data_IF_386074156771
#
_entry.id   IF_386074156771
#
_cell.length_a   1.000
_cell.length_b   1.000
_cell.length_c   1.000
_cell.angle_alpha   90.00
_cell.angle_beta   90.00
_cell.angle_gamma   90.00
#
_symmetry.space_group_name_H-M   'P 1'
#
loop_
_entity.id
_entity.type
_entity.pdbx_description
1 polymer ?
#
# COMPACT_ATOMS: atom_id res chain seq x y z
N UNK A 1 -5.23 17.21 -10.70
CA UNK A 1 -5.29 15.39 -10.98
C UNK A 1 -6.24 14.96 -10.49
N UNK A 2 -6.76 13.61 -10.94
CA UNK A 2 -7.44 13.19 -10.57
C UNK A 2 -7.58 12.12 -9.44
N UNK A 3 -7.76 11.57 -8.12
CA UNK A 3 -7.23 10.68 -7.12
C UNK A 3 -8.34 9.95 -6.70
N UNK A 4 -7.64 8.08 -6.71
CA UNK A 4 -8.54 7.77 -5.95
C UNK A 4 -8.02 7.03 -4.94
N UNK A 5 -8.06 6.84 -3.31
CA UNK A 5 -8.35 6.12 -2.55
C UNK A 5 -9.12 4.84 -2.13
N UNK A 6 -7.79 3.85 -1.78
CA UNK A 6 -7.99 2.27 -1.91
C UNK A 6 -8.04 1.24 -1.17
N UNK A 7 -8.79 0.51 -0.52
CA UNK A 7 -7.83 -0.34 0.64
C UNK A 7 -9.28 -1.43 0.86
N UNK A 8 -8.82 -2.60 1.60
CA UNK A 8 -9.68 -3.74 1.87
C UNK A 8 -9.62 -3.70 3.78
N UNK A 9 -10.52 -4.05 4.12
CA UNK A 9 -11.11 -4.42 5.39
C UNK A 9 -11.65 -5.42 5.95
N UNK A 10 -11.82 -5.89 6.36
CA UNK A 10 -12.55 -6.73 7.42
C UNK A 10 -12.36 -6.84 9.35
N UNK A 11 -13.50 -6.85 9.73
CA UNK A 11 -14.06 -6.93 11.19
C UNK A 11 -12.75 -5.68 11.76
N UNK A 12 -13.02 -4.88 11.33
CA UNK A 12 -12.32 -3.11 11.31
C UNK A 12 -13.14 -2.17 12.31
N UNK A 13 -14.45 -2.40 12.80
CA UNK A 13 -16.02 -1.60 13.37
C UNK A 13 -14.82 -0.75 14.31
N UNK A 14 -14.21 -1.30 15.02
CA UNK A 14 -13.51 -0.58 15.97
C UNK A 14 -12.18 0.23 16.09
N UNK A 15 -12.38 0.67 14.94
CA UNK A 15 -11.13 1.63 14.42
C UNK A 15 -11.00 1.98 12.87
N UNK A 16 -12.28 1.33 11.95
CA UNK A 16 -11.89 1.85 10.33
C UNK A 16 -12.44 3.41 10.35
N UNK A 17 -13.60 3.58 10.78
CA UNK A 17 -14.19 4.78 10.97
C UNK A 17 -13.09 6.23 11.22
N UNK A 18 -12.38 6.43 11.98
CA UNK A 18 -11.00 7.85 12.01
C UNK A 18 -10.29 7.20 11.18
N UNK A 19 -9.68 5.55 10.78
CA UNK A 19 -8.99 5.88 9.39
C UNK A 19 -9.78 5.85 8.62
N UNK A 20 -10.55 6.06 8.17
CA UNK A 20 -11.53 6.80 6.91
C UNK A 20 -11.70 8.30 6.55
N UNK A 21 -11.40 8.76 7.82
CA UNK A 21 -11.75 10.41 8.64
C UNK A 21 -10.53 10.82 7.78
N UNK A 22 -9.11 10.29 8.04
CA UNK A 22 -7.65 10.49 8.08
C UNK A 22 -7.55 10.25 6.67
N UNK A 23 -8.05 9.53 5.85
CA UNK A 23 -7.83 9.34 4.48
C UNK A 23 -8.57 10.13 3.54
N UNK A 24 -10.13 10.90 3.93
CA UNK A 24 -10.96 11.17 3.68
C UNK A 24 -10.56 12.58 3.98
N UNK A 25 -9.40 13.37 4.21
CA UNK A 25 -8.70 14.30 4.67
C UNK A 25 -8.19 15.02 2.96
N UNK A 26 -7.82 14.12 2.20
CA UNK A 26 -6.59 14.00 1.44
C UNK A 26 -7.76 14.91 0.10
N UNK A 27 -9.02 14.86 0.50
CA UNK A 27 -9.89 15.72 -0.53
C UNK A 27 -9.71 16.92 -0.49
N UNK A 28 -9.11 17.80 0.36
CA UNK A 28 -8.98 19.26 0.95
C UNK A 28 -7.80 19.75 0.02
N UNK A 29 -6.64 18.85 -0.23
CA UNK A 29 -5.70 18.86 -1.38
C UNK A 29 -5.65 19.77 -2.25
N UNK A 30 -5.21 21.02 -2.67
CA UNK A 30 -5.78 21.82 -3.74
C UNK A 30 -5.21 21.10 -5.23
N UNK A 31 -3.84 19.84 -5.16
CA UNK A 31 -3.77 19.67 -6.41
C UNK A 31 -4.90 19.00 -7.00
N UNK A 32 -5.69 18.09 -6.20
CA UNK A 32 -6.56 17.60 -6.73
C UNK A 32 -8.12 17.65 -7.27
N UNK A 33 -8.52 18.09 -8.42
CA UNK A 33 -9.36 18.72 -8.86
C UNK A 33 -11.16 17.49 -8.08
N UNK A 34 -10.33 16.60 -8.60
CA UNK A 34 -11.45 14.79 -8.28
C UNK A 34 -10.61 14.09 -6.98
N UNK A 35 -11.72 13.69 -6.31
CA UNK A 35 -11.16 12.62 -5.27
C UNK A 35 -12.18 11.62 -5.60
N UNK A 36 -11.77 10.68 -4.80
CA UNK A 36 -12.85 9.30 -4.12
C UNK A 36 -12.25 8.54 -3.18
N UNK A 37 -12.89 8.21 -2.48
CA UNK A 37 -12.34 7.09 -1.36
C UNK A 37 -12.98 5.67 -1.57
N UNK A 38 -12.46 4.77 -2.03
CA UNK A 38 -13.72 3.49 -2.38
C UNK A 38 -13.05 2.49 -1.37
N UNK A 39 -13.71 1.38 -0.06
CA UNK A 39 -12.84 0.70 0.61
C UNK A 39 -13.83 -0.81 -0.04
N UNK A 40 -13.14 -1.73 -0.24
CA UNK A 40 -13.41 -3.05 -0.37
C UNK A 40 -13.49 -3.62 1.10
N UNK A 41 -14.96 -4.39 1.34
CA UNK A 41 -15.04 -5.50 3.07
C UNK A 41 -15.35 -6.47 2.25
N UNK A 42 -15.26 -7.60 2.70
CA UNK A 42 -15.45 -9.08 2.72
C UNK A 42 -15.71 -10.11 4.10
N UNK A 43 -17.12 -10.07 3.81
CA UNK A 43 -17.42 -11.13 5.11
C UNK A 43 -16.85 -10.86 6.81
N UNK A 44 -17.44 -9.75 6.82
CA UNK A 44 -16.99 -9.23 8.33
C UNK A 44 -18.11 -9.93 9.28
N UNK A 45 -17.86 -10.19 10.33
CA UNK A 45 -19.02 -10.85 11.19
C UNK A 45 -19.28 -9.70 12.36
N UNK A 46 -18.47 -8.31 12.37
CA UNK A 46 -18.59 -7.26 13.43
C UNK A 46 -19.72 -5.98 12.72
N UNK A 47 -19.48 -5.33 13.43
CA UNK A 47 -20.51 -4.28 12.37
C UNK A 47 -19.84 -3.50 11.80
N UNK A 48 -18.88 -3.67 11.11
CA UNK A 48 -17.57 -2.94 10.01
C UNK A 48 -18.65 -2.81 9.07
N UNK A 49 -19.12 -3.42 8.55
CA UNK A 49 -20.55 -2.69 7.05
C UNK A 49 -21.49 -1.39 7.69
N UNK A 50 -21.98 -1.65 8.90
CA UNK A 50 -22.56 -0.37 9.28
C UNK A 50 -22.02 0.55 9.77
N UNK A 51 -20.86 0.76 9.74
CA UNK A 51 -20.13 1.59 10.05
C UNK A 51 -20.00 2.56 8.95
N UNK A 52 -19.22 1.21 7.68
CA UNK A 52 -19.02 2.31 6.46
C UNK A 52 -20.22 2.46 5.85
N UNK A 53 -21.42 1.96 5.73
CA UNK A 53 -22.66 2.36 5.35
C UNK A 53 -23.05 4.06 6.30
N UNK A 54 -22.69 4.02 7.61
CA UNK A 54 -22.50 5.49 8.50
C UNK A 54 -21.96 6.51 7.90
N UNK A 55 -20.67 5.87 7.70
CA UNK A 55 -19.79 6.97 7.13
C UNK A 55 -20.13 7.42 5.66
N UNK A 56 -20.86 6.55 4.72
CA UNK A 56 -21.13 6.91 3.34
C UNK A 56 -22.49 7.93 3.93
N UNK A 57 -23.08 8.11 4.32
CA UNK A 57 -24.03 9.09 4.67
C UNK A 57 -23.64 10.14 4.72
N UNK A 58 -22.78 10.66 5.28
CA UNK A 58 -22.33 12.26 5.45
C UNK A 58 -20.96 12.10 4.58
N UNK A 59 -20.19 11.19 4.02
CA UNK A 59 -18.93 11.56 2.99
C UNK A 59 -19.54 11.06 1.61
N UNK A 60 -20.26 12.07 0.70
CA UNK A 60 -20.46 11.53 -0.21
C UNK A 60 -19.51 11.40 -1.45
N UNK A 61 -18.01 11.34 -0.96
CA UNK A 61 -16.75 11.16 -2.19
C UNK A 61 -16.95 9.60 -1.68
N UNK A 62 -16.86 8.81 -0.81
CA UNK A 62 -16.71 7.95 0.30
C UNK A 62 -17.99 6.80 -0.22
N UNK A 63 -17.17 5.27 -0.76
CA UNK A 63 -18.15 4.47 -1.21
C UNK A 63 -17.71 3.18 -0.63
N UNK A 64 -18.43 2.16 -0.58
CA UNK A 64 -17.50 0.55 -0.65
C UNK A 64 -18.33 -0.21 -1.12
N UNK A 65 -17.57 -1.13 -1.41
CA UNK A 65 -17.85 -2.72 -1.56
C UNK A 65 -17.71 -4.06 -0.80
N UNK A 66 -18.84 -4.65 -0.41
CA UNK A 66 -19.41 -5.70 0.42
C UNK A 66 -19.61 -6.78 -0.30
N UNK A 67 -18.97 -7.69 -0.07
CA UNK A 67 -18.84 -9.68 -0.51
C UNK A 67 -19.18 -10.17 0.85
N UNK A 68 -19.54 -11.46 0.29
CA UNK A 68 -19.66 -12.59 1.50
C UNK A 68 -18.80 -13.74 0.82
N UNK A 69 -17.64 -13.33 -0.01
CA UNK A 69 -16.74 -14.73 -0.23
C UNK A 69 -16.23 -15.07 0.59
N UNK A 70 -16.38 -16.64 0.74
CA UNK A 70 -15.38 -17.96 1.61
C UNK A 70 -14.00 -18.09 1.15
N UNK A 71 -13.06 -17.22 0.73
CA UNK A 71 -12.22 -17.46 0.38
C UNK A 71 -11.01 -17.69 1.87
N UNK A 72 -10.40 -19.03 1.40
CA UNK A 72 -10.03 -19.79 2.97
C UNK A 72 -8.31 -18.88 2.94
N UNK A 73 -7.55 -18.60 1.99
CA UNK A 73 -6.12 -18.09 2.15
C UNK A 73 -6.43 -16.68 2.13
N UNK A 74 -5.91 -16.15 3.88
CA UNK A 74 -6.22 -14.61 3.25
C UNK A 74 -5.20 -13.62 2.16
N UNK A 75 -4.48 -14.02 2.03
CA UNK A 75 -3.39 -13.44 0.79
C UNK A 75 -4.28 -13.49 -0.38
N UNK A 76 -4.79 -14.81 -0.68
CA UNK A 76 -6.09 -14.53 -1.77
C UNK A 76 -7.10 -13.72 -1.86
N UNK A 77 -7.94 -13.79 -0.68
CA UNK A 77 -8.91 -12.70 -0.31
C UNK A 77 -8.53 -11.44 -0.11
N UNK A 78 -7.47 -11.38 0.52
CA UNK A 78 -6.74 -9.87 0.02
C UNK A 78 -6.68 -9.27 -1.38
N UNK A 79 -5.73 -10.22 -2.32
CA UNK A 79 -5.57 -9.78 -3.34
C UNK A 79 -6.64 -10.30 -4.38
N UNK A 80 -8.23 -10.54 -3.99
CA UNK A 80 -9.51 -10.60 -4.70
C UNK A 80 -9.87 -9.24 -4.20
N UNK A 81 -9.99 -8.87 -3.35
CA UNK A 81 -10.60 -7.38 -2.84
C UNK A 81 -9.61 -6.51 -3.32
N UNK A 82 -8.40 -6.12 -3.49
CA UNK A 82 -7.70 -5.68 -4.39
C UNK A 82 -7.75 -5.61 -5.76
N UNK A 83 -8.20 -6.44 -6.71
CA UNK A 83 -8.59 -7.07 -7.53
C UNK A 83 -9.92 -6.23 -8.18
N UNK A 84 -10.80 -6.35 -7.56
CA UNK A 84 -12.21 -5.91 -7.03
C UNK A 84 -12.13 -4.02 -7.55
N UNK A 85 -11.14 -3.42 -6.43
CA UNK A 85 -10.98 -2.07 -6.61
C UNK A 85 -10.45 -1.84 -7.67
N UNK A 86 -9.36 -2.02 -7.95
CA UNK A 86 -8.68 -2.14 -9.35
C UNK A 86 -9.43 -1.70 -11.00
N UNK A 87 -10.88 -2.45 -10.92
CA UNK A 87 -11.99 -2.20 -11.62
C UNK A 87 -12.33 -0.57 -11.85
N UNK A 88 -12.64 0.39 -10.68
CA UNK A 88 -12.98 1.24 -10.82
C UNK A 88 -11.76 2.46 -10.55
N UNK A 89 -10.61 2.23 -10.87
CA UNK A 89 -9.76 3.49 -11.01
C UNK A 89 -8.87 4.06 -12.33
N UNK A 90 -9.38 3.26 -13.42
CA UNK A 90 -9.17 3.05 -14.61
C UNK A 90 -9.53 5.15 -15.37
N UNK A 91 -10.18 5.77 -14.64
CA UNK A 91 -10.61 7.04 -14.82
C UNK A 91 -9.76 8.56 -14.24
N UNK A 92 -8.88 7.74 -13.07
CA UNK A 92 -8.12 8.46 -12.12
C UNK A 92 -6.98 8.34 -12.34
N UNK A 93 -5.76 9.50 -12.41
CA UNK A 93 -4.46 9.70 -12.49
C UNK A 93 -3.59 8.81 -11.39
N UNK A 94 -4.10 9.32 -10.11
CA UNK A 94 -3.43 8.32 -9.64
C UNK A 94 -4.41 7.27 -8.53
N UNK A 95 -4.14 5.87 -8.29
CA UNK A 95 -4.65 5.33 -7.06
C UNK A 95 -3.61 5.51 -5.91
N UNK A 96 -4.30 5.18 -4.74
CA UNK A 96 -3.87 5.13 -3.37
C UNK A 96 -4.44 3.73 -2.86
N UNK A 97 -3.31 2.64 -2.76
CA UNK A 97 -4.07 1.50 -2.13
C UNK A 97 -3.16 1.93 -0.46
N UNK A 98 -4.20 1.30 0.13
CA UNK A 98 -3.52 1.39 1.70
C UNK A 98 -4.33 0.22 2.48
N UNK A 99 -3.26 0.02 3.47
CA UNK A 99 -3.71 -1.27 4.35
C UNK A 99 -4.54 -0.12 5.49
N UNK A 100 -5.51 -0.53 6.14
CA UNK A 100 -6.51 0.34 6.79
C UNK A 100 -6.52 -0.17 8.04
N UNK A 101 -5.29 -0.44 9.16
CA UNK A 101 -5.33 -0.67 9.80
C UNK A 101 -4.06 0.24 10.88
N UNK A 102 -3.44 -0.04 11.83
CA UNK A 102 -2.58 0.73 12.52
C UNK A 102 -1.31 2.06 11.70
N UNK A 103 -1.45 0.90 10.66
CA UNK A 103 -0.30 1.90 10.10
C UNK A 103 -0.15 3.15 9.71
N UNK A 104 -1.82 3.16 9.52
CA UNK A 104 -2.37 4.97 8.85
C UNK A 104 -2.65 5.26 10.04
N UNK A 105 -2.08 5.38 11.36
CA UNK A 105 -2.92 5.90 12.73
C UNK A 105 -1.99 7.37 13.22
N UNK A 106 -1.18 7.27 12.39
CA UNK A 106 0.18 8.48 12.48
C UNK A 106 -0.39 9.36 11.22
N UNK A 107 -0.45 8.73 10.02
CA UNK A 107 -0.60 9.82 8.83
C UNK A 107 -1.33 11.09 8.95
N UNK A 108 -1.08 11.85 7.82
CA UNK A 108 -1.50 13.38 8.13
C UNK A 108 -1.76 13.42 6.35
N UNK A 109 -2.75 14.15 6.39
CA UNK A 109 -2.94 14.19 4.49
C UNK A 109 -2.01 15.42 4.39
N UNK A 110 -1.38 16.35 5.14
CA UNK A 110 -0.82 17.27 4.43
C UNK A 110 0.59 16.52 4.19
N UNK A 111 1.30 15.45 4.11
CA UNK A 111 2.32 14.42 3.61
C UNK A 111 2.18 13.81 2.36
N UNK A 112 1.29 14.21 1.87
CA UNK A 112 0.65 13.81 0.30
C UNK A 112 1.92 14.67 -0.35
N UNK A 113 2.08 15.90 0.35
CA UNK A 113 2.84 16.99 -0.33
C UNK A 113 3.99 15.95 -1.13
N UNK A 114 4.82 15.35 -0.53
CA UNK A 114 6.04 14.69 -0.37
C UNK A 114 6.08 13.70 -1.35
N UNK A 115 5.02 13.19 -1.62
CA UNK A 115 4.82 12.46 -2.66
C UNK A 115 5.01 13.03 -4.14
N UNK A 116 4.79 14.33 -4.66
CA UNK A 116 4.62 14.68 -5.94
C UNK A 116 6.18 16.14 -5.59
N UNK A 117 7.20 15.73 -4.95
CA UNK A 117 8.22 16.81 -4.96
C UNK A 117 9.10 16.57 -6.17
N UNK A 118 9.20 14.87 -6.63
CA UNK A 118 9.78 14.76 -7.91
C UNK A 118 8.65 13.81 -8.85
N UNK A 119 8.96 13.87 -10.00
CA UNK A 119 7.91 13.22 -10.97
C UNK A 119 8.44 12.02 -11.84
N UNK A 120 9.69 11.62 -11.38
CA UNK A 120 10.17 10.50 -11.99
C UNK A 120 9.55 9.05 -11.45
N UNK A 121 8.81 8.95 -10.83
CA UNK A 121 8.28 8.07 -10.14
C UNK A 121 7.28 7.34 -10.43
N UNK A 122 6.47 5.92 -11.20
CA UNK A 122 5.33 5.65 -11.52
C UNK A 122 4.71 4.88 -10.14
N UNK A 123 5.38 4.26 -9.07
CA UNK A 123 4.79 4.32 -7.61
C UNK A 123 5.60 4.54 -6.42
N UNK A 124 5.07 5.14 -5.60
CA UNK A 124 5.88 5.32 -4.35
C UNK A 124 5.06 5.05 -3.02
N UNK A 125 6.37 4.07 -2.57
CA UNK A 125 5.75 3.48 -1.02
C UNK A 125 6.21 4.53 0.19
N UNK A 126 5.44 4.24 1.17
CA UNK A 126 5.75 4.66 2.42
C UNK A 126 7.33 4.20 3.00
N UNK A 127 7.66 5.25 3.47
CA UNK A 127 8.47 4.64 4.91
C UNK A 127 8.32 5.17 6.17
N UNK A 128 8.78 4.48 7.49
CA UNK A 128 7.41 4.07 8.43
C UNK A 128 8.71 4.87 9.76
N UNK A 129 8.19 4.84 10.78
CA UNK A 129 9.04 5.40 12.21
C UNK A 129 9.25 3.90 12.37
N UNK A 130 11.07 4.74 12.94
CA UNK A 130 12.13 3.23 13.33
C UNK A 130 12.25 2.79 12.10
N UNK A 131 12.26 1.28 12.62
CA UNK A 131 12.81 0.37 11.99
C UNK A 131 11.95 -0.46 10.53
N UNK A 132 12.43 -0.24 9.45
CA UNK A 132 11.15 -0.49 8.03
C UNK A 132 10.74 -2.01 8.01
N UNK A 133 9.44 -2.50 8.36
CA UNK A 133 8.88 -3.26 8.95
C UNK A 133 8.96 -4.35 7.51
N UNK A 134 8.16 -3.67 6.17
CA UNK A 134 7.17 -4.16 5.62
C UNK A 134 8.24 -5.23 4.49
N UNK A 135 9.64 -5.95 5.07
CA UNK A 135 10.51 -7.17 4.42
C UNK A 135 9.79 -7.53 3.78
N UNK A 136 8.32 -8.26 3.98
CA UNK A 136 7.55 -9.18 3.17
C UNK A 136 7.28 -8.71 1.83
N UNK A 137 6.96 -7.56 1.44
CA UNK A 137 6.56 -6.73 -0.06
C UNK A 137 7.76 -6.37 -0.30
N UNK A 138 9.15 -6.01 0.50
CA UNK A 138 10.54 -5.55 -0.34
C UNK A 138 11.24 -6.66 -0.91
N UNK A 139 11.44 -6.15 -2.33
CA UNK A 139 12.24 -6.66 -3.17
C UNK A 139 13.21 -6.16 -4.07
N UNK A 140 14.73 -5.80 -3.66
CA UNK A 140 15.50 -5.33 -4.84
C UNK A 140 16.38 -6.20 -5.79
N UNK A 141 16.12 -6.07 -6.91
CA UNK A 141 16.69 -7.25 -7.38
C UNK A 141 17.98 -6.51 -8.33
N UNK A 142 18.89 -7.53 -8.99
CA UNK A 142 20.26 -7.18 -9.42
C UNK A 142 20.54 -6.19 -9.92
N UNK A 143 19.58 -6.14 -11.00
CA UNK A 143 19.12 -4.60 -12.17
C UNK A 143 19.04 -3.30 -11.65
N UNK A 144 18.31 -3.46 -10.27
CA UNK A 144 18.49 -2.24 -10.00
C UNK A 144 19.16 -1.93 -8.82
N UNK A 145 19.77 -3.04 -7.98
CA UNK A 145 20.51 -2.27 -6.88
C UNK A 145 21.56 -1.36 -7.48
N UNK A 146 22.06 -0.62 -6.07
CA UNK A 146 23.05 0.83 -6.70
C UNK A 146 23.77 -0.02 -5.10
N UNK A 147 25.32 0.51 -5.35
CA UNK A 147 25.59 0.95 -4.00
C UNK A 147 25.70 1.83 -2.97
N UNK A 148 24.46 2.74 -3.77
CA UNK A 148 23.79 3.90 -2.69
C UNK A 148 22.58 3.47 -2.45
N UNK A 149 22.22 2.01 -2.45
CA UNK A 149 20.69 2.06 -1.72
C UNK A 149 21.05 1.27 -0.42
N UNK A 150 20.55 1.86 0.45
CA UNK A 150 20.82 1.39 2.13
C UNK A 150 20.17 0.03 2.08
N UNK A 151 19.56 -0.80 1.50
CA UNK A 151 19.17 -1.79 1.62
C UNK A 151 20.21 -3.02 0.75
N UNK A 152 20.28 -4.14 1.21
CA UNK A 152 21.05 -4.91 0.76
C UNK A 152 20.14 -5.83 -0.52
N UNK A 153 20.64 -6.57 -1.22
CA UNK A 153 19.92 -6.93 -2.03
C UNK A 153 18.86 -7.97 -1.78
N UNK A 154 17.64 -8.13 -2.20
CA UNK A 154 16.60 -9.10 -1.85
C UNK A 154 15.82 -9.60 -3.12
N UNK A 155 16.29 -10.95 -3.53
CA UNK A 155 15.77 -11.40 -4.70
C UNK A 155 15.46 -12.70 -4.27
N UNK A 156 14.73 -12.19 -3.14
CA UNK A 156 13.89 -14.34 -2.78
C UNK A 156 12.66 -14.16 -2.09
N UNK A 157 11.87 -14.99 -1.97
CA UNK A 157 11.05 -14.94 -0.89
C UNK A 157 11.16 -14.95 0.04
N UNK A 158 10.85 -13.56 1.18
CA UNK A 158 10.99 -13.23 2.54
C UNK A 158 10.38 -14.59 3.30
N UNK A 159 8.93 -15.09 2.90
CA UNK A 159 8.41 -15.58 3.72
C UNK A 159 9.36 -16.85 3.39
N UNK A 160 9.30 -18.02 2.42
CA UNK A 160 10.32 -18.80 2.44
C UNK A 160 11.21 -19.18 2.78
N UNK A 161 11.97 -17.81 2.93
CA UNK A 161 13.62 -17.55 3.89
C UNK A 161 13.36 -18.32 5.44
N UNK A 162 12.41 -17.22 5.41
CA UNK A 162 11.98 -17.04 6.90
C UNK A 162 11.15 -18.68 7.17
N UNK A 163 10.59 -19.50 6.56
CA UNK A 163 10.54 -20.65 6.87
C UNK A 163 11.67 -21.98 7.04
N UNK A 164 12.59 -21.72 6.05
CA UNK A 164 14.00 -22.41 6.23
C UNK A 164 14.77 -22.50 6.97
N UNK A 165 15.16 -21.00 7.09
CA UNK A 165 16.26 -20.83 8.56
C UNK A 165 15.70 -19.76 9.91
N UNK A 166 15.26 -18.68 9.50
CA UNK A 166 14.62 -17.92 10.91
C UNK A 166 14.57 -16.71 10.55
N UNK A 167 13.05 -15.98 11.27
CA UNK A 167 13.03 -14.81 11.28
C UNK A 167 13.99 -13.98 11.79
N UNK A 168 15.09 -14.11 12.37
CA UNK A 168 16.19 -13.16 12.53
C UNK A 168 17.27 -12.86 10.51
N UNK A 169 16.92 -13.77 9.94
CA UNK A 169 17.26 -13.68 8.30
C UNK A 169 16.53 -11.63 8.06
N UNK A 170 14.93 -11.88 8.43
CA UNK A 170 14.61 -10.57 8.48
C UNK A 170 15.23 -9.33 8.99
N UNK A 171 15.72 -9.50 9.82
CA UNK A 171 16.03 -8.35 10.59
C UNK A 171 17.47 -7.14 10.36
N UNK A 172 18.32 -8.16 9.45
CA UNK A 172 19.04 -7.81 9.06
C UNK A 172 18.80 -6.89 7.54
N UNK A 173 17.87 -6.73 6.97
CA UNK A 173 17.03 -5.57 6.14
C UNK A 173 16.06 -5.04 7.27
N UNK A 174 16.03 -4.87 8.42
CA UNK A 174 15.12 -3.97 9.44
C UNK A 174 16.07 -2.75 9.55
N UNK A 175 15.87 -2.08 8.71
CA UNK A 175 16.97 -0.85 9.09
C UNK A 175 16.49 0.71 9.21
N UNK A 176 17.07 1.56 9.72
CA UNK A 176 15.94 3.21 9.76
C UNK A 176 15.93 4.12 8.65
N UNK A 177 15.40 4.41 7.72
CA UNK A 177 15.65 4.71 6.73
C UNK A 177 15.66 6.36 6.77
N UNK A 178 16.42 7.38 6.97
CA UNK A 178 16.67 8.86 7.37
C UNK A 178 15.54 9.45 5.83
N UNK A 179 15.03 10.72 6.56
CA UNK A 179 13.91 11.03 5.97
C UNK A 179 14.57 11.91 4.89
N UNK A 180 15.91 12.34 4.61
CA UNK A 180 16.77 13.00 3.80
C UNK A 180 17.34 12.35 2.67
N UNK A 181 16.95 10.95 2.93
CA UNK A 181 18.00 9.91 1.93
C UNK A 181 16.71 10.11 0.36
N UNK A 182 17.62 10.35 -0.42
CA UNK A 182 16.96 10.44 -1.82
C UNK A 182 15.95 9.24 -2.15
N UNK A 183 14.98 9.18 -2.66
CA UNK A 183 13.80 8.19 -3.60
C UNK A 183 14.50 6.96 -3.69
N UNK A 184 14.33 5.77 -3.02
CA UNK A 184 15.31 4.55 -3.08
C UNK A 184 14.75 3.70 -4.04
N UNK A 185 15.23 3.17 -5.13
CA UNK A 185 14.68 2.74 -6.15
C UNK A 185 14.27 0.66 -5.73
N UNK A 186 13.23 0.73 -5.74
CA UNK A 186 12.89 -1.36 -5.53
C UNK A 186 12.35 -1.62 -6.58
N UNK A 187 12.33 -2.86 -6.65
CA UNK A 187 11.65 -3.90 -7.75
C UNK A 187 10.29 -4.14 -6.75
N UNK A 188 9.94 -4.05 -5.96
CA UNK A 188 9.22 -3.78 -5.25
C UNK A 188 8.93 -3.41 -3.64
N UNK A 189 8.15 -2.73 -3.06
CA UNK A 189 7.68 -2.63 -1.90
C UNK A 189 6.33 -2.00 -1.26
N UNK A 190 5.58 -1.67 -0.17
CA UNK A 190 4.30 -1.22 -0.05
C UNK A 190 4.66 -0.44 1.39
N UNK A 191 4.66 -1.13 2.16
CA UNK A 191 5.09 -0.27 3.85
C UNK A 191 3.95 -0.20 4.48
N UNK A 192 2.33 -0.23 3.14
CA UNK A 192 1.12 -0.05 4.07
C UNK A 192 0.78 0.89 3.68
N UNK A 193 1.06 1.72 2.75
CA UNK A 193 0.99 2.92 1.52
C UNK A 193 1.50 2.69 0.67
N UNK A 194 0.76 2.69 -0.22
CA UNK A 194 1.47 3.04 -1.81
C UNK A 194 0.44 4.26 -2.65
N UNK A 195 1.04 4.63 -3.50
CA UNK A 195 0.39 5.78 -4.78
C UNK A 195 0.97 4.53 -5.96
N UNK A 196 0.14 4.98 -6.58
CA UNK A 196 0.51 4.52 -8.27
C UNK A 196 0.10 5.49 -9.22
N UNK A 197 0.50 5.93 -10.24
CA UNK A 197 -0.11 6.60 -11.71
C UNK A 197 -0.71 5.09 -12.18
N UNK A 198 -2.35 5.85 -12.70
CA UNK A 198 -2.97 4.23 -13.31
C UNK A 198 -3.26 4.09 -14.28
N UNK A 199 -1.95 4.74 -15.02
CA UNK A 199 -1.35 4.09 -16.56
C UNK A 199 -0.54 3.21 -16.42
N UNK A 200 0.66 2.93 -15.37
CA UNK A 200 1.55 2.00 -14.94
C UNK A 200 0.88 0.60 -14.59
N UNK A 201 -0.40 0.93 -13.75
CA UNK A 201 -0.88 -0.64 -13.27
C UNK A 201 -2.20 -1.19 -14.17
N UNK A 202 -2.43 -0.28 -15.37
CA UNK A 202 -3.60 -0.87 -16.44
C UNK A 202 -2.68 -2.26 -16.92
N UNK A 203 -3.81 -3.25 -16.70
CA UNK A 203 -3.85 -4.62 -17.37
C UNK A 203 -2.89 -5.64 -15.83
N UNK A 204 -2.28 -4.67 -14.83
CA UNK A 204 -1.88 -5.67 -13.56
C UNK A 204 -2.72 -5.92 -13.10
N UNK A 205 -2.75 -7.22 -11.88
CA UNK A 205 -3.39 -7.94 -10.79
C UNK A 205 -2.64 -8.15 -9.54
N UNK A 206 -3.11 -8.07 -8.51
CA UNK A 206 -2.83 -9.00 -7.64
C UNK A 206 -2.45 -10.52 -7.83
N UNK A 207 -1.59 -11.24 -7.05
CA UNK A 207 -2.01 -12.98 -6.65
C UNK A 207 -1.46 -13.33 -5.49
N UNK A 208 -2.44 -13.66 -5.12
CA UNK A 208 -2.05 -14.10 -3.59
C UNK A 208 -1.63 -15.37 -3.48
N UNK A 209 -0.69 -16.15 -4.36
CA UNK A 209 0.10 -16.99 -3.98
C UNK A 209 0.98 -16.59 -3.01
N UNK A 210 1.63 -15.74 -2.99
CA UNK A 210 2.95 -15.46 -2.68
C UNK A 210 2.62 -13.89 -2.05
N UNK A 211 3.26 -12.89 -1.29
CA UNK A 211 2.72 -11.36 -1.26
C UNK A 211 2.52 -11.05 -2.59
N UNK A 212 1.17 -10.57 -2.52
CA UNK A 212 -0.16 -10.10 -3.46
C UNK A 212 0.89 -8.98 -4.46
N UNK A 213 1.51 -8.02 -3.42
CA UNK A 213 2.31 -6.89 -4.17
C UNK A 213 3.36 -6.99 -4.73
N UNK A 214 4.15 -8.11 -4.50
CA UNK A 214 5.36 -8.17 -5.53
C UNK A 214 5.16 -9.09 -6.77
N UNK A 215 3.98 -9.82 -6.56
CA UNK A 215 2.95 -10.16 -7.81
C UNK A 215 2.90 -8.34 -9.06
N UNK A 216 2.20 -7.75 -7.71
CA UNK A 216 1.53 -6.83 -8.76
C UNK A 216 2.23 -5.66 -9.51
N UNK A 217 3.67 -5.89 -8.71
CA UNK A 217 4.99 -4.48 -8.75
C UNK A 217 5.40 -5.53 -9.79
N UNK A 218 5.29 -6.56 -10.12
CA UNK A 218 6.09 -7.36 -11.01
C UNK A 218 5.53 -6.77 -12.95
N UNK A 219 4.27 -7.50 -12.68
CA UNK A 219 3.43 -7.23 -14.03
C UNK A 219 3.48 -5.44 -14.11
N UNK A 220 3.50 -4.62 -13.04
CA UNK A 220 3.96 -3.37 -13.50
C UNK A 220 5.44 -2.72 -14.58
N UNK A 221 6.11 -3.42 -13.78
CA UNK A 221 7.84 -3.49 -14.47
C UNK A 221 7.14 -4.31 -15.89
N UNK A 222 6.75 -5.45 -15.93
CA UNK A 222 6.83 -5.91 -17.12
C UNK A 222 5.91 -5.88 -18.18
N UNK A 223 4.90 -5.17 -18.29
CA UNK A 223 3.33 -4.75 -18.88
C UNK A 223 4.11 -3.61 -19.51
N UNK A 224 4.53 -2.40 -18.30
CA UNK A 224 4.04 -1.13 -18.27
C UNK A 224 5.72 -0.04 -18.29
N UNK A 225 6.92 -0.92 -17.89
CA UNK A 225 8.23 -0.58 -17.75
C UNK A 225 7.89 0.63 -16.55
N UNK A 226 7.35 0.29 -15.32
CA UNK A 226 7.03 1.25 -14.02
C UNK A 226 8.53 1.20 -13.40
N UNK A 227 8.98 2.26 -12.74
CA UNK A 227 9.73 2.81 -11.99
C UNK A 227 9.24 3.08 -10.39
N UNK A 228 10.12 1.60 -9.44
CA UNK A 228 8.95 1.55 -8.17
C UNK A 228 10.25 2.80 -7.31
N UNK A 229 9.85 2.86 -6.08
CA UNK A 229 10.60 4.12 -5.49
C UNK A 229 9.94 3.50 -3.73
N UNK A 230 10.85 3.51 -2.46
CA UNK A 230 10.38 4.44 -1.24
C UNK A 230 10.41 5.92 -1.15
N UNK A 231 9.73 6.73 -0.48
CA UNK A 231 9.72 7.66 -0.76
C UNK A 231 10.35 7.80 1.08
N UNK A 232 11.35 8.55 1.46
CA UNK A 232 12.07 8.62 2.71
C UNK A 232 11.65 9.76 3.69
N UNK A 233 10.67 10.52 3.13
CA UNK A 233 9.96 11.42 3.57
C UNK A 233 8.66 11.01 3.99
N UNK A 234 7.53 10.27 3.01
CA UNK A 234 6.72 9.83 3.76
C UNK A 234 6.53 8.86 4.56
N UNK A 235 5.81 9.19 5.99
CA UNK A 235 6.06 8.38 7.06
C UNK A 235 4.43 7.94 7.38
N UNK A 236 4.54 6.45 7.94
CA UNK A 236 3.48 6.25 8.02
C UNK A 236 3.73 5.51 9.77
N UNK A 237 3.02 4.73 10.59
CA UNK A 237 3.37 3.79 11.29
C UNK A 237 3.87 2.61 10.90
N UNK A 238 4.65 1.88 12.18
CA UNK A 238 5.37 0.69 11.58
C UNK A 238 4.78 -0.95 12.24
N UNK A 239 4.36 -1.54 12.09
CA UNK A 239 3.83 -3.43 12.37
C UNK A 239 4.67 -3.74 13.58
N UNK A 240 4.61 -3.14 14.69
CA UNK A 240 5.26 -3.82 15.82
C UNK A 240 5.31 -5.27 15.34
N UNK A 241 4.43 -6.09 15.13
CA UNK A 241 4.26 -7.60 14.76
C UNK A 241 5.65 -8.40 13.99
N UNK A 242 5.74 -7.51 13.04
CA UNK A 242 6.58 -7.88 12.03
C UNK A 242 8.55 -6.95 11.86
N UNK A 243 8.96 -6.77 13.22
CA UNK A 243 9.69 -6.28 13.70
C UNK A 243 10.78 -7.50 14.73
N UNK A 244 11.53 -7.93 14.29
CA UNK A 244 12.23 -9.27 14.58
C UNK A 244 13.56 -8.76 15.55
#
# INVERSE_FOLDING_TARGET
MSIIVCGCTKNSASYIYKHLELLYDIQNDIRFSSFSLLVYENNSTDNTVEVLENFKKTHPLFNYISETNNIVHRSQAIAHGRNTLLQYVQNYEYMIMVDLDDVISTFKSSQIKYLFENNEWDALFANCIGKYYDIWALRIYPDIWTKTNPFKMIDYDCWDMARLYTRKIISVHQITIQTNTPLIPVSSAFGGFGIYRVSKIKDCRYNGTKCEHVHFHKEMIEKNNAKLFICPKFLVNRQDQHIV
#
